data_IF_361077293381
#
_entry.id   IF_361077293381
#
_cell.length_a   1.000
_cell.length_b   1.000
_cell.length_c   1.000
_cell.angle_alpha   90.00
_cell.angle_beta   90.00
_cell.angle_gamma   90.00
#
_symmetry.space_group_name_H-M   'P 1'
#
loop_
_entity.id
_entity.type
_entity.pdbx_description
1 polymer ?
#
# COMPACT_ATOMS: atom_id res chain seq x y z
N UNK A 1 -14.36 18.53 36.92
CA UNK A 1 -14.14 17.44 36.98
C UNK A 1 -14.97 17.07 35.33
N UNK A 2 -14.41 16.52 34.99
CA UNK A 2 -15.04 15.56 33.60
C UNK A 2 -15.68 16.19 32.32
N UNK A 3 -14.91 16.95 32.02
CA UNK A 3 -15.61 17.14 30.44
C UNK A 3 -14.35 16.53 29.26
N UNK A 4 -13.57 15.16 29.27
CA UNK A 4 -12.86 14.83 28.28
C UNK A 4 -13.58 14.02 27.33
N UNK A 5 -14.99 14.07 27.41
CA UNK A 5 -15.77 13.39 26.02
C UNK A 5 -14.95 14.31 24.67
N UNK A 6 -14.93 12.70 24.19
CA UNK A 6 -15.02 12.86 22.46
C UNK A 6 -13.85 13.96 21.96
N UNK A 7 -12.71 13.87 21.92
CA UNK A 7 -11.72 14.22 20.89
C UNK A 7 -10.19 13.35 20.94
N UNK A 8 -10.45 11.89 21.25
CA UNK A 8 -9.17 10.97 20.88
C UNK A 8 -9.60 10.04 20.13
N UNK A 9 -10.91 9.65 19.59
CA UNK A 9 -11.01 8.53 18.95
C UNK A 9 -11.29 9.10 16.97
N UNK A 10 -10.51 9.97 16.31
CA UNK A 10 -9.75 10.81 15.58
C UNK A 10 -8.26 11.24 15.00
N UNK A 11 -7.81 10.89 15.47
CA UNK A 11 -6.18 11.57 15.41
C UNK A 11 -5.51 10.08 14.49
N UNK A 12 -6.09 9.32 15.08
CA UNK A 12 -5.02 7.98 14.42
C UNK A 12 -6.17 7.19 13.22
N UNK A 13 -6.99 7.95 12.53
CA UNK A 13 -7.83 7.14 11.30
C UNK A 13 -7.09 6.46 10.52
N UNK A 14 -7.22 4.70 10.98
CA UNK A 14 -6.82 3.74 10.30
C UNK A 14 -7.30 3.83 8.82
N UNK A 15 -6.82 5.00 8.18
CA UNK A 15 -7.48 5.70 6.53
C UNK A 15 -6.73 6.41 5.86
N UNK A 16 -5.95 6.94 6.46
CA UNK A 16 -4.49 7.33 5.84
C UNK A 16 -3.94 6.53 4.44
N UNK A 17 -3.41 7.18 3.10
CA UNK A 17 -2.82 6.49 2.72
C UNK A 17 -1.27 6.13 2.59
N UNK A 18 -0.83 6.91 3.50
CA UNK A 18 0.79 7.09 4.37
C UNK A 18 0.64 5.79 4.90
N UNK A 19 -0.38 5.15 5.71
CA UNK A 19 -0.51 4.17 6.51
C UNK A 19 -0.60 2.52 5.58
N UNK A 20 -1.66 2.57 4.89
CA UNK A 20 -1.86 1.70 3.86
C UNK A 20 -0.85 1.60 3.01
N UNK A 21 0.01 2.37 2.58
CA UNK A 21 1.50 2.34 1.82
C UNK A 21 1.77 1.28 3.07
N UNK A 22 2.39 2.01 4.03
CA UNK A 22 3.59 1.17 4.98
C UNK A 22 2.67 -0.13 5.02
N UNK A 23 1.77 -0.59 5.47
CA UNK A 23 1.19 -1.54 5.75
C UNK A 23 1.51 -2.88 4.30
N UNK A 24 1.23 -2.06 3.10
CA UNK A 24 1.76 -2.84 1.90
C UNK A 24 3.13 -2.98 1.52
N UNK A 25 3.52 -2.21 2.05
CA UNK A 25 5.15 -2.17 1.79
C UNK A 25 6.04 -3.39 2.59
N UNK A 26 5.41 -3.57 3.66
CA UNK A 26 5.70 -4.79 5.11
C UNK A 26 5.73 -5.96 4.18
N UNK A 27 3.90 -6.05 4.10
CA UNK A 27 3.31 -7.65 3.30
C UNK A 27 4.48 -7.54 1.98
N UNK A 28 5.48 -6.71 1.24
CA UNK A 28 6.35 -7.08 0.37
C UNK A 28 7.13 -7.81 1.08
N UNK A 29 7.66 -6.75 1.75
CA UNK A 29 8.92 -7.25 2.18
C UNK A 29 9.40 -9.07 3.30
N UNK A 30 8.19 -9.22 3.63
CA UNK A 30 8.51 -10.25 4.27
C UNK A 30 7.78 -11.48 2.99
N UNK A 31 7.04 -11.18 2.24
CA UNK A 31 6.79 -12.41 0.72
C UNK A 31 8.09 -12.83 0.25
N UNK A 32 7.84 -14.10 0.17
CA UNK A 32 9.37 -14.88 0.07
C UNK A 32 9.11 -14.62 -1.55
N UNK A 33 8.58 -14.72 -2.49
CA UNK A 33 8.57 -14.92 -3.70
C UNK A 33 9.17 -13.10 -4.27
N UNK A 34 8.69 -12.67 -3.55
CA UNK A 34 9.17 -10.55 -3.69
C UNK A 34 10.17 -10.51 -3.19
N UNK A 35 10.69 -11.56 -1.94
CA UNK A 35 12.07 -11.63 -1.46
C UNK A 35 12.91 -12.08 -2.69
N UNK A 36 12.65 -13.04 -3.31
CA UNK A 36 13.31 -13.96 -4.04
C UNK A 36 14.04 -13.51 -5.36
N UNK A 37 12.79 -12.10 -5.91
CA UNK A 37 13.15 -11.63 -7.01
C UNK A 37 13.76 -10.05 -6.77
N UNK A 38 13.68 -9.22 -5.88
CA UNK A 38 14.12 -8.05 -4.95
C UNK A 38 15.66 -7.93 -4.70
N UNK A 39 15.35 -9.50 -3.30
CA UNK A 39 16.66 -9.59 -2.76
C UNK A 39 16.26 -8.36 -1.56
N UNK A 40 17.28 -8.80 -0.48
CA UNK A 40 17.07 -7.53 0.78
C UNK A 40 18.11 -6.59 1.02
N UNK A 41 17.91 -5.10 0.82
CA UNK A 41 17.14 -4.29 1.62
C UNK A 41 15.86 -4.19 0.25
N UNK A 42 14.22 -4.12 0.78
CA UNK A 42 13.19 -3.93 -0.27
C UNK A 42 12.79 -2.08 0.28
N UNK A 43 13.44 -1.11 -0.95
CA UNK A 43 12.99 0.41 -0.79
C UNK A 43 11.56 0.37 -1.82
N UNK A 44 10.84 1.31 -1.12
CA UNK A 44 9.17 1.51 -0.98
C UNK A 44 9.80 3.30 -1.47
N UNK A 45 9.06 3.65 -3.15
CA UNK A 45 8.37 5.05 -2.72
C UNK A 45 7.77 5.24 -3.52
N UNK A 46 6.87 6.65 -3.26
CA UNK A 46 5.93 7.39 -4.17
C UNK A 46 5.53 7.85 -5.69
N UNK A 47 4.80 8.34 -6.40
CA UNK A 47 5.20 9.06 -7.61
C UNK A 47 6.38 9.68 -7.52
N UNK A 48 7.24 10.35 -8.38
CA UNK A 48 7.99 11.65 -8.39
C UNK A 48 7.29 12.52 -9.23
N UNK A 49 6.77 13.67 -8.58
CA UNK A 49 7.12 14.47 -8.54
C UNK A 49 7.83 15.06 -9.97
N UNK A 50 7.66 16.03 -10.94
CA UNK A 50 8.48 16.77 -11.87
C UNK A 50 9.30 17.49 -11.46
N UNK A 51 9.81 17.72 -10.26
CA UNK A 51 11.10 18.54 -9.39
C UNK A 51 11.70 17.14 -8.30
N UNK A 52 11.48 15.83 -8.79
CA UNK A 52 12.20 14.66 -8.30
C UNK A 52 11.95 14.21 -6.55
N UNK A 53 10.59 15.23 -6.34
CA UNK A 53 10.37 14.62 -4.42
C UNK A 53 10.05 13.00 -4.75
N UNK A 54 10.26 12.37 -3.88
CA UNK A 54 8.99 10.78 -4.39
C UNK A 54 8.71 10.53 -3.13
N UNK A 55 7.93 12.44 -2.49
CA UNK A 55 6.95 12.31 -1.13
C UNK A 55 5.34 11.34 -1.06
N UNK A 56 5.23 11.15 -2.49
CA UNK A 56 3.65 11.27 -2.49
C UNK A 56 3.20 10.05 -3.02
N UNK A 57 2.32 9.08 -2.31
CA UNK A 57 1.84 7.82 -2.54
C UNK A 57 0.62 7.83 -3.55
N UNK A 58 0.62 7.60 -4.58
CA UNK A 58 -0.73 7.41 -5.95
C UNK A 58 -1.62 7.01 -4.94
N UNK A 59 -2.67 7.49 -5.06
CA UNK A 59 -3.72 7.38 -4.65
C UNK A 59 -4.96 7.49 -4.99
N UNK A 60 -6.12 6.52 -4.97
CA UNK A 60 -7.76 7.03 -5.44
C UNK A 60 -8.39 6.21 -4.12
N UNK A 61 -9.25 7.47 -4.04
CA UNK A 61 -10.33 7.25 -3.00
C UNK A 61 -11.71 6.75 -3.77
N UNK A 62 -12.98 6.06 -3.73
CA UNK A 62 -13.99 6.12 -4.67
C UNK A 62 -15.05 5.34 -3.59
N UNK A 63 -16.23 5.29 -3.79
CA UNK A 63 -17.12 4.67 -3.22
C UNK A 63 -17.98 3.29 -4.23
N UNK A 64 -17.87 2.08 -4.26
CA UNK A 64 -18.39 0.88 -4.77
C UNK A 64 -19.81 0.15 -3.71
N UNK A 65 -20.72 -0.22 -4.18
CA UNK A 65 -21.55 -0.59 -3.15
C UNK A 65 -22.14 -0.21 -1.78
N UNK A 66 -21.73 1.58 -1.68
CA UNK A 66 -22.27 1.96 -0.55
C UNK A 66 -21.02 1.87 0.48
N UNK A 67 -19.82 1.36 0.07
CA UNK A 67 -18.42 1.08 1.02
C UNK A 67 -17.65 2.01 0.11
N UNK A 68 -16.31 2.67 1.44
CA UNK A 68 -15.07 3.42 0.69
C UNK A 68 -14.11 2.45 0.35
N UNK A 69 -13.95 2.53 -0.94
CA UNK A 69 -12.48 1.89 -1.18
C UNK A 69 -11.36 2.48 -1.63
N UNK A 70 -9.91 2.68 -1.15
CA UNK A 70 -9.01 2.91 -1.36
C UNK A 70 -7.94 2.13 -2.82
N UNK A 71 -7.31 2.38 -3.23
CA UNK A 71 -7.04 2.09 -4.41
C UNK A 71 -5.31 2.91 -4.13
N UNK A 72 -3.82 2.48 -4.14
CA UNK A 72 -2.77 3.01 -3.66
C UNK A 72 -1.59 2.16 -5.05
N UNK A 73 -1.27 2.95 -5.55
CA UNK A 73 -0.20 2.75 -6.38
C UNK A 73 1.19 3.16 -6.24
N UNK A 74 2.00 2.30 -5.71
CA UNK A 74 3.71 3.04 -5.31
C UNK A 74 4.72 1.91 -6.07
N UNK A 75 5.83 2.64 -5.90
CA UNK A 75 6.57 1.35 -6.12
C UNK A 75 7.87 1.36 -5.77
N UNK A 76 8.84 -0.26 -5.76
CA UNK A 76 9.43 -0.75 -4.97
C UNK A 76 10.69 -1.21 -6.03
N UNK A 77 11.80 -0.94 -5.34
CA UNK A 77 13.22 -1.33 -5.76
C UNK A 77 14.26 -1.92 -4.56
N UNK A 78 14.60 -3.25 -5.33
CA UNK A 78 15.24 -4.49 -4.65
C UNK A 78 16.76 -3.99 -3.90
N UNK A 79 17.94 -4.89 -3.77
CA UNK A 79 19.15 -4.47 -3.47
C UNK A 79 20.07 -4.25 -4.78
N UNK A 80 19.45 -4.47 -5.78
CA UNK A 80 19.40 -4.37 -7.37
C UNK A 80 19.16 -3.14 -7.68
N UNK A 81 19.68 -2.06 -8.34
CA UNK A 81 19.30 -0.86 -8.82
C UNK A 81 18.43 -0.85 -10.41
N UNK A 82 18.86 -2.01 -10.86
CA UNK A 82 17.80 -2.82 -12.32
C UNK A 82 16.72 -3.40 -11.43
N UNK A 83 16.09 -4.00 -10.52
CA UNK A 83 15.47 -4.85 -10.16
C UNK A 83 14.02 -3.90 -9.02
N UNK A 84 13.37 -3.38 -10.26
CA UNK A 84 11.95 -1.92 -9.88
C UNK A 84 10.71 -3.45 -10.14
N UNK A 85 10.04 -2.86 -9.43
CA UNK A 85 8.40 -3.08 -9.44
C UNK A 85 7.92 -2.38 -9.12
N UNK A 86 5.95 -2.26 -9.57
CA UNK A 86 4.68 -1.15 -9.12
C UNK A 86 3.91 -2.07 -8.50
N UNK A 87 3.95 -2.11 -7.32
CA UNK A 87 2.81 -2.32 -6.36
C UNK A 87 1.73 -1.27 -6.41
N UNK A 88 0.40 -2.21 -6.28
CA UNK A 88 -0.87 -2.35 -6.24
C UNK A 88 -1.65 -2.93 -5.21
N UNK A 89 -2.53 -2.02 -4.06
CA UNK A 89 -3.29 -2.12 -3.69
C UNK A 89 -4.65 -1.73 -3.59
N UNK A 90 -5.52 -2.20 -3.42
CA UNK A 90 -6.48 -2.00 -2.88
C UNK A 90 -7.36 -2.43 -1.18
N UNK A 91 -7.81 -1.31 -0.53
CA UNK A 91 -8.16 -1.77 0.55
C UNK A 91 -9.76 -1.46 0.44
N UNK A 92 -10.75 -2.16 0.71
CA UNK A 92 -12.15 -1.82 1.29
C UNK A 92 -12.74 -1.39 3.23
N UNK A 93 -13.22 -0.70 2.81
CA UNK A 93 -13.85 -0.37 4.38
C UNK A 93 -14.31 -1.57 4.63
N UNK A 94 -14.46 -1.80 6.06
CA UNK A 94 -15.31 -2.95 6.50
C UNK A 94 -16.50 -2.04 7.29
N UNK A 95 -17.89 -3.07 7.02
CA UNK A 95 -19.12 -2.07 7.58
C UNK A 95 -18.96 -2.38 9.11
N UNK A 96 -18.87 -3.21 9.35
CA UNK A 96 -19.09 -3.71 11.14
C UNK A 96 -17.40 -2.83 11.74
N UNK A 97 -16.67 -2.72 11.19
CA UNK A 97 -15.41 -2.14 12.09
C UNK A 97 -14.83 -0.97 11.98
N UNK A 98 -15.45 -0.24 11.25
CA UNK A 98 -15.06 0.88 10.15
C UNK A 98 -13.74 1.24 9.86
N UNK A 99 -12.93 0.02 9.43
CA UNK A 99 -11.71 0.06 9.09
C UNK A 99 -11.40 -0.56 7.78
N UNK A 100 -10.21 0.24 6.73
CA UNK A 100 -9.86 -0.34 5.69
C UNK A 100 -9.18 -2.04 6.08
N UNK A 101 -9.29 -2.82 5.10
CA UNK A 101 -9.09 -4.15 5.11
C UNK A 101 -8.12 -4.69 3.44
N UNK A 102 -7.31 -4.59 3.21
CA UNK A 102 -6.82 -5.15 1.58
C UNK A 102 -7.55 -6.06 1.30
N UNK A 103 -8.37 -5.93 -0.09
CA UNK A 103 -9.04 -6.69 -0.56
C UNK A 103 -7.52 -7.48 -1.88
N UNK A 104 -6.94 -6.74 -2.19
CA UNK A 104 -5.52 -7.44 -2.88
C UNK A 104 -4.18 -6.24 -2.36
N UNK A 105 -2.94 -7.24 -2.60
CA UNK A 105 -2.06 -6.57 -3.07
C UNK A 105 -1.22 -7.51 -4.11
N UNK A 106 -0.67 -6.61 -5.48
CA UNK A 106 0.16 -7.28 -5.85
C UNK A 106 1.40 -6.76 -6.24
N UNK A 107 2.42 -7.00 -6.52
CA UNK A 107 3.62 -6.42 -7.65
C UNK A 107 3.53 -7.27 -8.71
N UNK A 108 3.66 -6.23 -10.11
CA UNK A 108 4.17 -6.16 -10.57
C UNK A 108 5.65 -5.99 -11.25
N UNK A 109 6.48 -6.83 -11.74
CA UNK A 109 8.39 -6.56 -11.77
C UNK A 109 8.52 -6.12 -13.10
N UNK A 110 8.94 -4.95 -12.77
CA UNK A 110 9.28 -4.28 -14.17
C UNK A 110 10.33 -4.84 -14.92
N UNK A 111 11.42 -5.35 -14.51
CA UNK A 111 12.81 -6.24 -14.88
C UNK A 111 12.36 -7.46 -15.33
N UNK A 112 13.29 -8.18 -16.52
CA UNK A 112 12.70 -9.40 -16.89
C UNK A 112 13.10 -10.44 -16.07
N UNK A 113 12.58 -12.25 -16.18
CA UNK A 113 10.86 -11.79 -16.93
C UNK A 113 10.17 -10.83 -16.07
N UNK A 114 9.31 -10.25 -16.88
CA UNK A 114 8.03 -9.58 -16.41
C UNK A 114 7.14 -10.43 -15.88
N UNK A 115 6.54 -10.26 -14.66
CA UNK A 115 5.54 -10.98 -14.14
C UNK A 115 4.62 -10.34 -12.75
N UNK A 116 3.20 -10.64 -12.91
CA UNK A 116 2.73 -10.31 -11.29
C UNK A 116 2.87 -11.34 -10.34
N UNK A 117 3.77 -10.71 -8.98
CA UNK A 117 3.11 -11.36 -7.77
C UNK A 117 2.55 -11.37 -7.00
N UNK A 118 1.55 -12.14 -6.78
CA UNK A 118 0.02 -11.77 -5.68
C UNK A 118 0.66 -12.02 -4.38
N UNK A 119 0.54 -10.84 -3.66
CA UNK A 119 0.64 -11.26 -1.98
C UNK A 119 -0.08 -11.42 -1.42
N UNK A 120 -1.48 -11.08 -1.37
CA UNK A 120 -2.85 -10.89 -0.85
C UNK A 120 -3.79 -10.94 -2.24
N UNK A 121 -4.91 -11.29 -2.05
CA UNK A 121 -6.11 -11.50 -2.63
C UNK A 121 -7.50 -12.22 -2.07
N UNK A 122 -8.16 -11.24 -1.73
CA UNK A 122 -9.08 -11.50 -0.57
C UNK A 122 -10.84 -11.17 -1.57
N UNK A 123 -10.25 -11.24 -2.75
CA UNK A 123 -11.54 -10.69 -4.07
C UNK A 123 -12.60 -11.33 -3.87
#
# INVERSE_FOLDING_TARGET
GGLLYVVFKELFSSSSPSKIYGDALEKCRVHPEVIGVFGEPIKGYGETTRRGRRQHVSHVEYMKDGLKHMRLKFYIEGSEPRIQGTVHSEVKENPETGKYEFRFIFVDIDTYPRRTVVIEDNR
#
